data_IF_342109654482
#
_entry.id   IF_342109654482
#
_cell.length_a   1.000
_cell.length_b   1.000
_cell.length_c   1.000
_cell.angle_alpha   90.00
_cell.angle_beta   90.00
_cell.angle_gamma   90.00
#
_symmetry.space_group_name_H-M   'P 1'
#
loop_
_entity.id
_entity.type
_entity.pdbx_description
1 polymer ?
#
# COMPACT_ATOMS: atom_id res chain seq x y z
N UNK A 1 -10.84 -6.12 4.04
CA UNK A 1 -9.38 -4.71 4.05
C UNK A 1 -9.60 -4.06 5.48
N UNK A 2 -8.95 -4.22 6.79
CA UNK A 2 -9.41 -3.12 7.72
C UNK A 2 -8.38 -1.85 7.92
N UNK A 3 -8.92 -0.90 7.77
CA UNK A 3 -8.16 0.42 7.91
C UNK A 3 -8.21 1.18 9.24
N UNK A 4 -7.22 1.98 9.45
CA UNK A 4 -6.92 2.72 10.97
C UNK A 4 -7.43 4.26 10.80
N UNK A 5 -7.75 4.77 9.37
CA UNK A 5 -8.05 5.86 9.32
C UNK A 5 -9.43 6.41 9.68
N UNK A 6 -10.16 5.49 10.07
CA UNK A 6 -11.64 5.49 10.30
C UNK A 6 -11.69 5.53 11.87
N UNK A 7 -10.42 5.43 12.89
CA UNK A 7 -10.09 5.73 14.32
C UNK A 7 -9.17 6.62 14.42
N UNK A 8 -8.43 7.44 13.21
CA UNK A 8 -7.62 8.44 13.69
C UNK A 8 -8.09 10.20 14.51
N UNK A 9 -9.63 9.50 14.32
CA UNK A 9 -9.70 10.92 15.31
C UNK A 9 -9.98 10.97 17.02
N UNK A 10 -9.70 9.40 17.40
CA UNK A 10 -9.75 9.16 18.91
C UNK A 10 -8.08 8.62 19.39
N UNK A 11 -7.33 9.06 18.60
CA UNK A 11 -6.09 8.47 19.48
C UNK A 11 -5.97 7.40 20.34
N UNK A 12 -6.62 7.22 21.26
CA UNK A 12 -7.25 6.35 22.55
C UNK A 12 -7.11 5.01 22.19
N UNK A 13 -8.24 4.59 20.57
CA UNK A 13 -8.59 3.60 20.85
C UNK A 13 -8.22 2.65 20.10
N UNK A 14 -7.09 2.22 19.65
CA UNK A 14 -6.30 1.24 18.43
C UNK A 14 -6.81 0.31 19.20
N UNK A 15 -6.88 -0.23 20.26
CA UNK A 15 -7.23 -1.24 20.93
C UNK A 15 -8.58 -1.93 20.54
N UNK A 16 -9.43 -1.38 19.68
CA UNK A 16 -10.66 -1.53 19.11
C UNK A 16 -10.41 -2.86 17.22
N UNK A 17 -9.33 -2.31 17.45
CA UNK A 17 -8.63 -3.11 16.30
C UNK A 17 -8.63 -4.76 15.98
N UNK A 18 -8.38 -5.05 17.25
CA UNK A 18 -8.24 -6.42 17.60
C UNK A 18 -9.22 -7.43 17.01
N UNK A 19 -10.43 -6.93 17.49
CA UNK A 19 -11.20 -8.09 16.77
C UNK A 19 -11.43 -8.02 15.12
N UNK A 20 -10.91 -6.96 14.41
CA UNK A 20 -10.96 -6.53 13.15
C UNK A 20 -9.91 -7.39 12.08
N UNK A 21 -9.04 -7.80 13.02
CA UNK A 21 -7.04 -7.62 12.85
C UNK A 21 -7.57 -9.70 12.52
N UNK A 22 -8.39 -10.00 13.47
CA UNK A 22 -8.86 -11.55 13.65
C UNK A 22 -9.52 -12.01 12.74
N UNK A 23 -10.49 -11.38 12.40
CA UNK A 23 -11.17 -11.66 10.73
C UNK A 23 -11.20 -11.02 9.82
N UNK A 24 -9.63 -9.95 9.33
CA UNK A 24 -9.00 -9.47 8.47
C UNK A 24 -8.28 -10.34 7.34
N UNK A 25 -8.26 -10.77 6.27
CA UNK A 25 -7.26 -11.00 5.50
C UNK A 25 -6.09 -9.79 4.76
N UNK A 26 -6.34 -8.98 5.06
CA UNK A 26 -5.40 -7.29 4.95
C UNK A 26 -5.99 -6.56 6.13
N UNK A 27 -4.84 -6.03 6.25
CA UNK A 27 -4.90 -4.58 7.07
C UNK A 27 -3.51 -3.75 6.06
N UNK A 28 -3.80 -2.24 6.20
CA UNK A 28 -3.00 -1.32 5.94
C UNK A 28 -2.71 -0.38 6.83
N UNK A 29 -1.59 -0.33 7.89
CA UNK A 29 -1.49 1.52 8.14
C UNK A 29 -0.15 1.86 7.80
N UNK A 30 -0.11 3.34 8.25
CA UNK A 30 1.45 3.82 8.16
C UNK A 30 2.44 3.86 8.90
N UNK A 31 3.71 4.30 8.96
CA UNK A 31 4.67 4.84 9.84
C UNK A 31 3.89 5.82 11.18
N UNK A 32 3.40 6.61 10.60
CA UNK A 32 2.36 7.38 11.99
C UNK A 32 1.67 6.61 12.55
N UNK A 33 0.33 5.64 12.31
CA UNK A 33 0.02 5.03 12.66
C UNK A 33 0.75 3.60 13.37
N UNK A 34 1.49 3.40 12.90
CA UNK A 34 2.57 2.34 13.86
C UNK A 34 3.08 2.72 15.24
N UNK A 35 3.43 4.11 15.16
CA UNK A 35 3.58 5.09 16.13
C UNK A 35 2.62 4.93 17.30
N UNK A 36 1.21 4.94 17.39
CA UNK A 36 0.46 5.14 18.40
C UNK A 36 0.29 3.87 18.57
N UNK A 37 -0.38 2.82 17.33
CA UNK A 37 -0.34 1.26 17.79
C UNK A 37 0.23 0.62 18.72
N UNK A 38 1.93 0.36 18.37
CA UNK A 38 3.11 0.17 19.16
C UNK A 38 2.83 -0.02 21.13
N UNK A 39 2.94 1.64 21.14
CA UNK A 39 2.64 1.48 22.87
C UNK A 39 1.23 1.09 23.14
N UNK A 40 0.37 1.20 22.94
CA UNK A 40 -1.30 0.69 23.15
C UNK A 40 -1.50 -0.53 23.59
N UNK A 41 -0.46 -1.18 22.26
CA UNK A 41 -0.38 -2.94 21.89
C UNK A 41 0.01 -3.61 22.96
N UNK A 42 1.26 -2.61 23.78
CA UNK A 42 1.63 -2.65 24.67
C UNK A 42 3.44 -3.67 24.42
N UNK A 43 3.32 -3.53 22.71
CA UNK A 43 4.24 -3.91 22.05
C UNK A 43 5.83 -3.50 22.26
N UNK A 44 6.45 -4.30 22.93
CA UNK A 44 8.11 -4.06 23.39
C UNK A 44 8.74 -3.94 22.14
N UNK A 45 9.20 -2.78 21.64
CA UNK A 45 10.51 -2.39 20.12
C UNK A 45 11.65 -1.41 21.32
N UNK A 46 12.78 -1.42 20.38
CA UNK A 46 13.34 -0.69 20.42
C UNK A 46 13.06 0.72 19.78
N UNK A 47 13.96 2.12 20.53
CA UNK A 47 13.22 3.44 19.82
C UNK A 47 13.37 3.75 18.43
N UNK A 48 12.90 4.20 17.80
CA UNK A 48 13.02 4.61 16.18
C UNK A 48 11.78 3.33 15.44
N UNK A 49 11.46 4.40 14.14
CA UNK A 49 10.44 3.53 13.13
C UNK A 49 10.40 2.77 12.94
N UNK A 50 11.92 2.40 12.77
CA UNK A 50 11.60 1.42 11.86
C UNK A 50 12.19 0.09 12.81
N UNK A 51 12.53 0.19 14.08
CA UNK A 51 12.37 -0.74 15.17
C UNK A 51 10.85 -0.95 15.55
N UNK A 52 10.22 0.01 15.35
CA UNK A 52 8.54 -0.22 15.83
C UNK A 52 7.63 -1.18 14.80
N UNK A 53 8.27 -0.88 13.49
CA UNK A 53 7.29 -1.37 12.43
C UNK A 53 7.88 -2.48 12.28
N UNK A 54 9.34 -3.60 12.54
CA UNK A 54 9.38 -4.39 12.72
C UNK A 54 9.06 -5.41 13.68
N UNK A 55 9.35 -4.29 14.98
CA UNK A 55 8.15 -5.64 16.21
C UNK A 55 6.49 -5.14 15.84
N UNK A 56 5.94 -4.47 15.37
CA UNK A 56 4.21 -4.23 15.40
C UNK A 56 4.01 -5.64 14.13
N UNK A 57 5.42 -5.87 13.22
CA UNK A 57 4.79 -6.91 12.00
C UNK A 57 4.85 -8.04 12.42
N UNK A 58 6.21 -8.54 13.27
CA UNK A 58 6.52 -9.70 14.43
C UNK A 58 5.11 -10.07 15.48
N UNK A 59 4.72 -8.71 15.58
CA UNK A 59 3.65 -9.36 17.08
C UNK A 59 2.02 -9.50 15.72
N UNK A 60 1.90 -9.24 14.53
CA UNK A 60 0.60 -9.24 13.43
C UNK A 60 0.78 -10.65 13.23
N UNK A 61 2.29 -11.26 12.85
CA UNK A 61 2.57 -12.50 13.12
C UNK A 61 2.56 -12.96 13.84
N UNK A 62 2.46 -13.56 15.19
CA UNK A 62 3.11 -14.15 16.52
C UNK A 62 1.18 -14.20 16.29
N UNK A 63 0.55 -13.13 16.38
CA UNK A 63 -0.90 -13.25 17.18
C UNK A 63 -2.23 -13.53 16.13
N UNK A 64 -2.13 -12.84 15.04
CA UNK A 64 -3.29 -13.26 13.59
C UNK A 64 -3.00 -13.85 12.36
N UNK A 65 -1.16 -14.69 12.37
CA UNK A 65 -0.97 -15.14 11.20
C UNK A 65 -1.29 -16.50 11.74
N UNK A 66 -2.39 -17.11 11.63
CA UNK A 66 -3.01 -18.83 12.21
C UNK A 66 -3.93 -19.17 10.89
N UNK A 67 -3.75 -20.58 10.80
CA UNK A 67 -4.53 -20.95 10.13
C UNK A 67 -4.31 -21.54 8.47
N UNK A 68 -5.06 -22.02 7.86
CA UNK A 68 -4.62 -22.07 5.81
C UNK A 68 -5.12 -20.88 5.23
N UNK A 69 -5.21 -19.67 5.57
CA UNK A 69 -5.88 -18.84 4.81
C UNK A 69 -4.66 -17.65 4.42
N UNK A 70 -4.91 -16.81 3.46
CA UNK A 70 -3.52 -16.03 3.27
C UNK A 70 -3.63 -14.65 3.84
N UNK A 71 -2.83 -14.20 4.60
CA UNK A 71 -2.83 -12.90 4.58
C UNK A 71 -2.12 -11.88 4.56
N UNK A 72 -2.27 -10.37 4.44
CA UNK A 72 -1.39 -9.41 4.28
C UNK A 72 -1.39 -8.39 5.06
N UNK A 73 -0.32 -8.11 5.69
CA UNK A 73 -0.45 -6.87 6.22
C UNK A 73 1.08 -5.81 5.69
N UNK A 74 0.48 -4.49 5.69
CA UNK A 74 1.26 -3.43 4.95
C UNK A 74 1.64 -2.60 6.20
N UNK A 75 2.83 -1.87 5.80
CA UNK A 75 3.19 -0.73 6.98
C UNK A 75 3.54 0.28 5.60
N UNK A 76 2.86 1.49 5.03
CA UNK A 76 3.30 2.35 4.37
C UNK A 76 3.74 3.49 4.95
N UNK A 77 5.09 4.04 4.20
CA UNK A 77 5.81 5.28 4.55
C UNK A 77 5.84 6.16 3.06
N UNK A 78 6.25 7.33 2.89
CA UNK A 78 6.22 7.73 1.80
C UNK A 78 7.37 7.26 0.40
N UNK A 79 8.67 6.71 1.52
CA UNK A 79 10.08 6.14 0.89
C UNK A 79 10.15 4.52 0.58
N UNK A 80 9.05 4.16 1.19
CA UNK A 80 8.80 2.46 1.80
C UNK A 80 7.80 1.67 1.44
N UNK A 81 7.42 0.54 1.44
CA UNK A 81 6.21 -0.29 1.92
C UNK A 81 7.13 -1.53 2.27
N UNK A 82 6.85 -1.97 4.10
CA UNK A 82 7.02 -2.84 4.35
C UNK A 82 5.87 -3.98 4.45
N UNK A 83 5.84 -5.05 3.89
CA UNK A 83 5.01 -6.10 3.95
C UNK A 83 5.03 -7.25 4.51
N UNK A 84 3.88 -8.20 5.42
CA UNK A 84 3.96 -9.32 5.62
C UNK A 84 3.25 -9.68 5.13
N UNK A 85 3.83 -11.10 4.41
CA UNK A 85 2.67 -12.07 3.81
C UNK A 85 2.79 -13.32 4.71
N UNK A 86 1.37 -13.89 5.08
CA UNK A 86 1.25 -15.15 5.40
C UNK A 86 0.50 -15.72 4.25
N UNK A 87 1.47 -17.24 4.00
CA UNK A 87 0.93 -17.85 2.95
C UNK A 87 -0.04 -19.21 3.79
N UNK A 88 -1.07 -19.69 2.92
CA UNK A 88 -1.64 -20.27 3.38
C UNK A 88 -0.81 -22.29 3.53
N UNK A 89 0.27 -22.29 3.41
CA UNK A 89 0.74 -23.33 4.15
C UNK A 89 1.73 -23.14 5.08
N UNK A 90 1.45 -21.70 6.11
CA UNK A 90 2.36 -21.72 7.08
C UNK A 90 3.66 -20.65 6.92
N UNK A 91 3.84 -20.49 5.65
CA UNK A 91 4.86 -19.90 5.70
C UNK A 91 4.68 -18.14 5.98
N UNK A 92 5.35 -17.64 6.22
CA UNK A 92 6.17 -16.23 5.78
C UNK A 92 6.76 -15.64 5.31
N UNK A 93 6.63 -14.02 3.87
CA UNK A 93 7.39 -13.62 3.79
C UNK A 93 7.40 -11.93 4.30
N UNK A 94 8.68 -11.99 4.20
CA UNK A 94 8.50 -10.37 5.11
C UNK A 94 9.62 -9.42 4.15
N UNK A 95 9.00 -8.34 3.43
CA UNK A 95 9.89 -7.42 2.38
C UNK A 95 9.69 -6.26 2.90
N UNK A 96 11.00 -5.29 2.52
CA UNK A 96 10.65 -3.93 2.44
C UNK A 96 10.69 -3.44 0.98
N UNK A 97 9.69 -3.05 0.24
CA UNK A 97 9.75 -2.23 -0.85
C UNK A 97 9.91 -0.76 -1.41
N UNK A 98 11.16 -0.38 -2.03
CA UNK A 98 10.95 0.97 -2.13
C UNK A 98 10.39 1.48 -3.23
N UNK A 99 9.71 3.13 -3.07
CA UNK A 99 8.68 3.56 -3.64
C UNK A 99 9.49 4.19 -4.44
N UNK A 100 9.21 3.41 -6.19
CA UNK A 100 9.95 4.01 -7.06
C UNK A 100 9.55 4.98 -7.41
N UNK A 101 7.83 5.44 -7.08
CA UNK A 101 7.11 6.57 -7.20
C UNK A 101 7.34 7.51 -6.47
N UNK A 102 8.25 8.12 -5.59
CA UNK A 102 7.94 8.54 -4.16
C UNK A 102 8.44 9.86 -5.27
N UNK A 103 8.44 10.82 -4.80
CA UNK A 103 8.26 12.37 -5.16
C UNK A 103 8.79 13.31 -4.22
N UNK A 104 8.86 14.55 -4.55
CA UNK A 104 9.53 16.03 -3.92
C UNK A 104 8.24 16.35 -3.29
N UNK A 105 8.16 17.49 -2.44
CA UNK A 105 6.32 17.79 -2.05
C UNK A 105 6.12 19.14 -3.62
N UNK A 106 7.39 19.37 -4.32
CA UNK A 106 6.95 20.10 -5.31
C UNK A 106 6.04 19.53 -5.91
N UNK A 107 5.69 17.74 -6.38
CA UNK A 107 5.01 17.44 -7.36
C UNK A 107 3.80 16.70 -6.69
N UNK A 108 3.42 16.89 -5.45
CA UNK A 108 2.35 16.84 -4.67
C UNK A 108 1.50 17.95 -4.65
N UNK A 109 0.49 17.65 -5.04
CA UNK A 109 -1.01 18.49 -5.84
C UNK A 109 -1.70 18.61 -4.43
N UNK A 110 -2.34 17.46 -4.06
CA UNK A 110 -3.14 16.99 -2.61
C UNK A 110 -2.61 15.68 -2.20
N UNK A 111 -2.00 15.53 -0.72
CA UNK A 111 -1.85 14.12 -0.53
C UNK A 111 -2.88 13.68 0.34
N UNK A 112 -3.85 14.35 0.58
CA UNK A 112 -5.36 13.56 1.08
C UNK A 112 -5.87 12.90 0.10
N UNK A 113 -6.29 11.21 0.68
CA UNK A 113 -6.53 10.47 0.03
C UNK A 113 -5.50 9.67 -0.79
N UNK A 114 -3.99 9.37 -0.42
CA UNK A 114 -3.15 9.12 -0.70
C UNK A 114 -3.29 7.67 -0.25
N UNK A 115 -3.26 7.51 1.06
CA UNK A 115 -3.57 6.29 1.27
C UNK A 115 -4.57 5.27 1.12
N UNK A 116 -5.28 5.67 0.61
CA UNK A 116 -6.93 5.07 0.18
C UNK A 116 -6.76 5.25 -1.55
N UNK A 117 -5.78 5.61 -1.98
CA UNK A 117 -5.75 5.26 -3.33
C UNK A 117 -4.59 4.41 -3.37
N UNK A 118 -3.59 4.34 -2.57
CA UNK A 118 -2.57 3.03 -1.78
C UNK A 118 -3.52 1.79 -1.66
N UNK A 119 -4.41 1.50 -0.59
CA UNK A 119 -5.33 0.53 -0.64
C UNK A 119 -6.35 0.53 -1.95
N UNK A 120 -6.83 0.96 -2.83
CA UNK A 120 -7.42 0.49 -4.17
C UNK A 120 -6.56 0.09 -5.05
N UNK A 121 -5.18 1.01 -5.15
CA UNK A 121 -3.93 -0.03 -5.87
C UNK A 121 -3.93 -1.23 -5.62
N UNK A 122 -3.52 -1.53 -4.44
CA UNK A 122 -3.20 -3.14 -3.79
C UNK A 122 -4.54 -3.54 -3.85
N UNK A 123 -5.83 -3.50 -3.95
CA UNK A 123 -6.62 -4.54 -3.65
C UNK A 123 -6.84 -4.75 -5.58
N UNK A 124 -7.05 -3.58 -6.47
CA UNK A 124 -7.19 -4.06 -7.62
C UNK A 124 -6.06 -5.09 -8.24
N UNK A 125 -4.79 -4.51 -7.98
CA UNK A 125 -3.61 -5.77 -7.88
C UNK A 125 -4.48 -6.88 -7.80
N UNK A 126 -4.42 -7.26 -6.57
CA UNK A 126 -4.98 -8.78 -5.71
C UNK A 126 -6.44 -9.45 -6.20
N UNK A 127 -6.96 -8.26 -6.69
CA UNK A 127 -8.31 -8.90 -7.38
C UNK A 127 -7.90 -10.08 -8.66
N UNK A 128 -6.86 -9.14 -9.61
CA UNK A 128 -6.26 -9.61 -10.73
C UNK A 128 -5.49 -10.69 -10.66
N UNK A 129 -4.96 -11.01 -9.14
CA UNK A 129 -4.59 -12.05 -9.34
C UNK A 129 -4.85 -13.03 -7.74
N UNK A 130 -6.09 -13.04 -7.38
CA UNK A 130 -6.82 -13.61 -6.97
C UNK A 130 -6.24 -15.15 -6.25
N UNK A 131 -5.72 -15.94 -7.71
CA UNK A 131 -6.00 -17.18 -7.09
C UNK A 131 -3.61 -17.05 -6.61
N UNK A 132 -3.09 -16.08 -6.65
CA UNK A 132 -2.08 -16.31 -6.55
C UNK A 132 -2.08 -15.78 -5.08
N UNK A 133 -2.73 -15.12 -4.68
CA UNK A 133 -2.82 -14.65 -3.65
C UNK A 133 -3.52 -15.92 -2.04
N UNK A 134 -4.43 -16.30 -2.92
CA UNK A 134 -5.11 -17.67 -2.19
C UNK A 134 -3.90 -18.73 -2.45
N UNK A 135 -2.98 -18.55 -2.83
CA UNK A 135 -2.22 -20.04 -3.23
C UNK A 135 -0.83 -19.98 -2.31
N UNK A 136 -0.82 -18.50 -2.09
CA UNK A 136 0.92 -18.02 -1.58
C UNK A 136 1.67 -17.63 -2.67
N UNK A 137 1.53 -17.45 -3.92
CA UNK A 137 2.26 -17.24 -4.98
C UNK A 137 2.10 -15.72 -5.38
N UNK A 138 1.80 -14.97 -4.73
CA UNK A 138 1.78 -13.73 -4.86
C UNK A 138 3.15 -12.85 -5.30
N UNK A 139 3.20 -11.45 -6.15
CA UNK A 139 4.36 -11.12 -6.34
C UNK A 139 3.81 -9.38 -5.61
N UNK A 140 4.67 -10.43 -4.49
CA UNK A 140 4.42 -9.08 -3.26
C UNK A 140 5.29 -7.72 -3.57
N UNK A 141 6.34 -7.72 -4.54
CA UNK A 141 7.10 -6.45 -4.69
C UNK A 141 6.22 -5.40 -5.94
N UNK A 142 5.55 -6.41 -6.49
CA UNK A 142 4.69 -5.99 -8.05
C UNK A 142 3.24 -5.24 -7.30
N UNK A 143 2.91 -6.21 -6.35
CA UNK A 143 1.51 -5.65 -5.77
C UNK A 143 1.91 -4.27 -4.86
N UNK A 144 2.97 -4.15 -4.25
CA UNK A 144 3.11 -2.66 -3.90
C UNK A 144 3.77 -1.76 -4.23
N UNK A 145 4.40 -1.83 -5.58
CA UNK A 145 4.52 -1.03 -6.52
C UNK A 145 3.49 -0.40 -7.41
N UNK A 146 2.10 -1.59 -7.55
CA UNK A 146 1.68 -0.78 -8.46
C UNK A 146 0.42 0.06 -7.67
N UNK A 147 0.54 -0.42 -6.18
CA UNK A 147 -0.26 0.36 -4.89
C UNK A 147 0.48 1.47 -5.00
N UNK A 148 1.71 1.82 -4.74
CA UNK A 148 2.65 2.85 -5.12
C UNK A 148 2.38 4.01 -6.00
N UNK A 149 1.81 3.06 -7.80
CA UNK A 149 1.77 3.91 -8.23
C UNK A 149 0.62 4.58 -8.69
N UNK A 150 -0.19 3.71 -8.18
CA UNK A 150 -2.15 4.05 -7.95
C UNK A 150 -1.84 5.82 -6.93
N UNK A 151 -1.05 5.11 -5.73
CA UNK A 151 -1.00 6.98 -4.84
C UNK A 151 -0.25 7.67 -5.56
N UNK A 152 0.70 7.64 -5.70
CA UNK A 152 1.54 8.46 -6.68
C UNK A 152 0.67 9.29 -7.96
N UNK A 153 -0.09 8.58 -8.72
CA UNK A 153 -1.02 9.24 -9.93
C UNK A 153 -2.08 10.17 -9.33
N UNK A 154 -2.79 9.38 -8.20
CA UNK A 154 -3.57 10.71 -7.29
C UNK A 154 -3.35 11.96 -6.59
N UNK A 155 -1.98 11.60 -5.71
CA UNK A 155 -1.54 12.86 -5.21
C UNK A 155 -1.07 14.13 -6.75
N UNK A 156 -0.13 13.18 -7.50
CA UNK A 156 0.21 14.08 -8.40
C UNK A 156 -0.81 14.30 -9.52
N UNK A 157 -2.15 14.16 -9.85
CA UNK A 157 -3.07 14.76 -10.66
C UNK A 157 -4.26 15.30 -9.94
N UNK A 158 -5.49 15.58 -10.69
CA UNK A 158 -6.40 16.16 -10.05
C UNK A 158 -7.35 14.93 -9.10
N UNK A 159 -6.58 14.25 -7.94
CA UNK A 159 -7.18 12.99 -7.45
C UNK A 159 -7.65 12.09 -8.61
N UNK A 160 -9.23 11.67 -8.44
CA UNK A 160 -9.38 10.81 -9.18
C UNK A 160 -9.90 10.86 -10.49
N UNK A 161 -9.58 12.25 -10.86
CA UNK A 161 -9.80 12.26 -12.61
C UNK A 161 -8.96 11.45 -13.21
N UNK A 162 -7.55 11.30 -12.78
CA UNK A 162 -6.56 10.61 -12.91
C UNK A 162 -6.56 9.40 -13.56
N UNK A 163 -8.10 9.11 -13.21
CA UNK A 163 -8.90 7.37 -13.63
C UNK A 163 -9.73 7.60 -14.44
N UNK A 164 -10.59 8.77 -14.55
CA UNK A 164 -11.50 8.61 -15.50
C UNK A 164 -11.65 8.63 -17.18
N UNK A 165 -10.28 8.43 -17.61
CA UNK A 165 -9.80 8.27 -19.15
C UNK A 165 -9.37 6.78 -19.16
N UNK A 166 -9.27 5.34 -18.63
CA UNK A 166 -9.00 4.78 -18.13
C UNK A 166 -9.29 3.47 -18.97
N UNK A 167 -10.16 3.41 -19.99
CA UNK A 167 -9.85 1.67 -20.65
C UNK A 167 -8.85 1.15 -21.12
N UNK A 168 -8.39 -0.27 -20.54
CA UNK A 168 -7.02 -0.87 -20.90
C UNK A 168 -6.07 -0.47 -19.33
N UNK A 169 -6.51 0.53 -18.14
CA UNK A 169 -5.40 0.89 -17.56
C UNK A 169 -5.11 0.20 -16.83
N UNK A 170 -5.54 -1.12 -16.54
CA UNK A 170 -4.77 -1.81 -15.38
C UNK A 170 -3.80 -2.84 -15.95
N UNK A 171 -3.53 -2.97 -17.25
CA UNK A 171 -2.74 -3.26 -18.19
C UNK A 171 -1.37 -2.76 -18.09
N UNK A 172 -1.71 -1.28 -18.65
CA UNK A 172 -1.09 -0.28 -18.51
C UNK A 172 -0.37 0.12 -17.27
N UNK A 173 -0.61 -0.18 -16.22
CA UNK A 173 -0.29 0.53 -15.34
C UNK A 173 0.17 -0.65 -14.01
N UNK A 174 0.33 -1.86 -15.07
CA UNK A 174 1.17 -3.32 -14.40
C UNK A 174 2.30 -3.15 -15.50
N UNK A 175 2.00 -2.95 -16.44
CA UNK A 175 3.30 -3.00 -17.28
C UNK A 175 4.49 -2.03 -16.81
N UNK A 176 3.93 -0.73 -16.28
CA UNK A 176 4.98 0.38 -15.52
C UNK A 176 6.09 -0.35 -14.76
N UNK A 177 4.98 -1.72 -13.91
CA UNK A 177 5.50 -2.10 -12.56
C UNK A 177 6.28 -3.06 -12.61
N UNK A 178 6.31 -4.09 -13.69
CA UNK A 178 6.23 -5.26 -14.12
C UNK A 178 7.85 -5.19 -14.86
N UNK A 179 7.74 -4.21 -15.31
CA UNK A 179 9.51 -3.72 -15.21
C UNK A 179 10.73 -3.54 -14.12
N UNK A 180 10.99 -4.30 -14.28
CA UNK A 180 12.09 -4.36 -12.56
C UNK A 180 13.09 -2.90 -13.17
N UNK A 181 12.57 -1.92 -13.07
CA UNK A 181 13.68 -0.45 -13.48
C UNK A 181 12.83 0.26 -12.01
N UNK A 182 14.00 0.56 -11.54
CA UNK A 182 13.61 1.87 -10.46
C UNK A 182 13.49 2.65 -11.47
N UNK A 183 12.67 3.30 -12.20
CA UNK A 183 12.01 4.37 -13.15
C UNK A 183 12.80 5.91 -12.67
N UNK A 184 14.09 5.93 -12.74
CA UNK A 184 14.12 7.75 -12.33
C UNK A 184 13.82 8.30 -14.04
N UNK A 185 13.09 8.14 -14.97
CA UNK A 185 13.30 8.33 -16.14
C UNK A 185 11.29 8.52 -16.10
N UNK A 186 10.55 9.76 -15.76
CA UNK A 186 9.28 9.88 -15.92
C UNK A 186 9.02 9.98 -17.52
N UNK A 187 9.61 9.58 -18.18
CA UNK A 187 9.58 9.18 -20.09
C UNK A 187 7.99 8.32 -19.89
N UNK A 188 8.69 7.25 -19.31
CA UNK A 188 7.45 6.56 -19.76
C UNK A 188 6.12 6.67 -19.15
N UNK A 189 6.50 7.47 -18.24
CA UNK A 189 5.43 8.35 -17.25
C UNK A 189 4.98 9.23 -18.14
N UNK A 190 5.41 9.96 -18.98
CA UNK A 190 4.92 10.87 -19.80
C UNK A 190 3.60 9.89 -20.77
N UNK A 191 3.78 9.09 -21.17
CA UNK A 191 2.77 8.54 -22.28
C UNK A 191 1.21 8.37 -20.76
N UNK A 192 1.51 7.65 -20.03
CA UNK A 192 0.32 7.77 -18.64
C UNK A 192 0.09 9.25 -18.13
N UNK A 193 0.82 9.80 -18.01
CA UNK A 193 0.86 11.34 -17.41
C UNK A 193 0.18 12.29 -18.83
N UNK A 194 0.50 11.74 -20.08
CA UNK A 194 0.26 12.76 -21.01
C UNK A 194 -1.36 12.24 -21.66
N UNK A 195 -1.98 11.18 -21.37
CA UNK A 195 -3.10 10.58 -21.11
C UNK A 195 -3.82 11.54 -19.68
N UNK A 196 -3.23 11.57 -18.63
CA UNK A 196 -3.98 12.23 -17.61
C UNK A 196 -3.55 14.12 -17.38
N UNK A 197 -2.62 14.60 -18.20
CA UNK A 197 -2.06 15.86 -18.30
C UNK A 197 -3.11 16.54 -19.43
N UNK A 198 -3.16 15.75 -20.52
CA UNK A 198 -3.43 16.52 -22.01
C UNK A 198 -5.22 16.79 -21.33
N UNK A 199 -5.72 16.11 -20.95
CA UNK A 199 -7.16 16.17 -20.21
C UNK A 199 -7.62 17.45 -19.57
N UNK A 200 -6.38 18.19 -19.63
CA UNK A 200 -6.13 19.98 -19.09
C UNK A 200 -5.91 20.95 -20.02
N UNK A 201 -5.30 20.68 -21.06
CA UNK A 201 -5.29 21.36 -22.20
C UNK A 201 -6.32 21.51 -23.86
N UNK A 202 -7.04 20.65 -23.70
CA UNK A 202 -7.96 20.90 -24.71
C UNK A 202 -9.25 20.24 -24.19
N UNK A 203 -10.08 21.77 -23.23
CA UNK A 203 -11.39 22.08 -23.50
C UNK A 203 -11.28 23.62 -24.00
N UNK A 204 -12.04 23.56 -25.43
CA UNK A 204 -12.31 24.91 -25.89
C UNK A 204 -13.76 25.37 -24.91
#
# INVERSE_FOLDING_TARGET
MVDTHTYSKEPSRYDCLKPSLEVADMFVCSDKEVELIVPQYGIKSKQGIKEQKQAFLSYLKKNYCKGNEARLYAVTSPEKTAVLYYNPNGTTEQIEVENWFFTTKEHIVDATGAGDSWRAGLNAYILNHLEAFKSGSLNIKEAAQFANLTARLYISGKGIEAFKHCNGTYDRLLRVVSGNKPEKDLSDLREVYGVILNVGMNCK
#
